data_IF_301826180240
#
_entry.id   IF_301826180240
#
_cell.length_a   1.000
_cell.length_b   1.000
_cell.length_c   1.000
_cell.angle_alpha   90.00
_cell.angle_beta   90.00
_cell.angle_gamma   90.00
#
_symmetry.space_group_name_H-M   'P 1'
#
loop_
_entity.id
_entity.type
_entity.pdbx_description
1 polymer ?
#
# COMPACT_ATOMS: atom_id res chain seq x y z
N UNK A 1 -21.45 -17.87 3.84
CA UNK A 1 -21.47 -16.25 3.74
C UNK A 1 -20.18 -15.76 3.62
N UNK A 2 -19.73 -14.72 3.30
CA UNK A 2 -18.60 -13.76 3.41
C UNK A 2 -18.85 -12.80 4.37
N UNK A 3 -17.56 -12.43 4.80
CA UNK A 3 -17.69 -11.15 6.37
C UNK A 3 -16.62 -10.22 5.42
N UNK A 4 -17.11 -9.16 5.43
CA UNK A 4 -17.03 -8.05 4.45
C UNK A 4 -15.56 -7.46 4.68
N UNK A 5 -15.23 -7.46 5.92
CA UNK A 5 -13.31 -6.73 6.11
C UNK A 5 -12.31 -8.17 5.56
N UNK A 6 -12.83 -9.66 5.14
CA UNK A 6 -11.60 -10.68 4.99
C UNK A 6 -11.98 -11.40 3.98
N UNK A 7 -10.53 -11.59 3.01
CA UNK A 7 -10.56 -12.80 1.99
C UNK A 7 -9.92 -13.93 2.68
N UNK A 8 -10.15 -15.09 2.03
CA UNK A 8 -10.04 -16.21 2.26
C UNK A 8 -8.24 -16.47 1.50
N UNK A 9 -7.30 -17.16 1.70
CA UNK A 9 -6.01 -17.00 1.16
C UNK A 9 -5.73 -18.56 1.80
N UNK A 10 -5.15 -19.09 0.26
CA UNK A 10 -4.34 -20.68 0.56
C UNK A 10 -3.05 -20.20 -0.29
N UNK A 11 -2.18 -20.96 0.26
CA UNK A 11 -0.68 -21.26 -0.69
C UNK A 11 -1.04 -22.67 -0.73
N UNK A 12 -1.17 -23.16 -2.37
CA UNK A 12 -0.92 -24.21 -2.13
C UNK A 12 0.32 -24.97 -3.26
N UNK A 13 1.49 -24.11 -2.77
CA UNK A 13 2.86 -23.93 -3.22
C UNK A 13 3.51 -25.09 -2.10
N UNK A 14 4.72 -25.37 -2.43
CA UNK A 14 6.06 -25.96 -1.50
C UNK A 14 6.56 -24.37 -1.31
N UNK A 15 6.46 -23.42 -1.94
CA UNK A 15 7.24 -22.07 -1.40
C UNK A 15 6.45 -21.45 -0.42
N UNK A 16 7.39 -20.51 0.07
CA UNK A 16 6.54 -19.16 0.72
C UNK A 16 6.43 -18.51 -0.23
N UNK A 17 5.53 -17.45 0.34
CA UNK A 17 4.66 -16.52 -0.73
C UNK A 17 4.56 -15.19 -0.41
N UNK A 18 5.03 -14.15 -0.85
CA UNK A 18 5.08 -12.71 -0.29
C UNK A 18 3.90 -12.35 -0.94
N UNK A 19 2.80 -11.24 -0.36
CA UNK A 19 1.78 -10.60 -0.59
C UNK A 19 1.97 -9.45 -0.23
N UNK A 20 2.29 -8.01 -0.85
CA UNK A 20 2.38 -7.14 -0.82
C UNK A 20 0.91 -6.36 -0.48
N UNK A 21 1.54 -5.61 0.80
CA UNK A 21 0.18 -4.90 1.30
C UNK A 21 0.32 -3.41 0.43
N UNK A 22 -1.22 -3.73 0.37
CA UNK A 22 -1.92 -2.74 -0.72
C UNK A 22 -2.23 -3.45 -1.96
N UNK A 23 -1.73 -4.28 -1.98
CA UNK A 23 -1.98 -5.12 -3.58
C UNK A 23 -3.66 -5.43 -3.63
N UNK A 24 -4.07 -4.60 -5.10
CA UNK A 24 -5.66 -5.01 -5.45
C UNK A 24 -5.96 -6.11 -5.71
N UNK A 25 -6.63 -6.62 -5.29
CA UNK A 25 -7.64 -8.19 -5.36
C UNK A 25 -8.83 -8.36 -6.31
N UNK A 26 -9.13 -8.18 -7.39
CA UNK A 26 -10.28 -8.32 -8.49
C UNK A 26 -11.21 -9.06 -8.59
N UNK A 27 -12.50 -9.28 -8.59
CA UNK A 27 -13.13 -10.03 -8.59
C UNK A 27 -14.29 -10.22 -7.49
N UNK A 28 -15.30 -11.48 -7.14
CA UNK A 28 -16.13 -11.72 -6.20
C UNK A 28 -17.17 -10.54 -6.15
N UNK A 29 -17.31 -10.00 -4.81
CA UNK A 29 -18.53 -9.15 -4.84
C UNK A 29 -18.07 -7.70 -5.26
N UNK A 30 -17.20 -7.69 -4.83
CA UNK A 30 -16.36 -6.13 -4.79
C UNK A 30 -14.89 -6.63 -4.53
N UNK A 31 -14.24 -5.09 -5.10
CA UNK A 31 -12.76 -5.32 -4.99
C UNK A 31 -11.85 -4.94 -3.96
N UNK A 32 -11.02 -5.69 -3.37
CA UNK A 32 -10.19 -5.77 -2.22
C UNK A 32 -8.84 -5.04 -2.83
N UNK A 33 -8.42 -4.14 -1.50
CA UNK A 33 -6.91 -3.90 -1.42
C UNK A 33 -6.83 -4.53 0.41
N UNK A 34 -5.32 -5.56 -0.10
CA UNK A 34 -4.81 -5.57 1.19
C UNK A 34 -4.44 -4.98 2.14
N UNK A 35 -4.73 -5.22 3.54
CA UNK A 35 -4.26 -4.14 4.63
C UNK A 35 -3.07 -4.58 4.95
N UNK A 36 -2.27 -5.21 4.50
CA UNK A 36 -0.72 -5.23 5.05
C UNK A 36 0.01 -6.36 4.22
N UNK A 37 1.08 -6.32 4.71
CA UNK A 37 2.17 -7.82 4.07
C UNK A 37 1.97 -9.22 4.73
N UNK A 38 1.55 -9.98 3.76
CA UNK A 38 1.65 -11.31 4.43
C UNK A 38 2.82 -12.35 3.79
N UNK A 39 3.07 -12.83 5.06
CA UNK A 39 4.28 -14.17 3.88
C UNK A 39 3.51 -15.02 4.14
N UNK A 40 3.34 -15.95 3.51
CA UNK A 40 2.12 -17.34 3.38
C UNK A 40 3.04 -18.61 3.20
N UNK A 41 3.23 -19.20 4.88
CA UNK A 41 4.00 -20.54 4.60
C UNK A 41 3.41 -21.74 3.91
N UNK A 42 4.12 -22.70 3.66
CA UNK A 42 3.68 -23.48 2.15
C UNK A 42 2.78 -24.39 2.84
N UNK A 43 1.81 -24.29 2.00
CA UNK A 43 0.37 -25.42 2.42
C UNK A 43 -0.74 -24.65 3.19
N UNK A 44 -0.38 -23.66 3.58
CA UNK A 44 -1.02 -22.20 4.40
C UNK A 44 -2.63 -22.91 3.73
N UNK A 45 -3.83 -23.26 4.46
CA UNK A 45 -5.14 -23.57 3.97
C UNK A 45 -6.02 -22.38 4.76
N UNK A 46 -6.99 -21.83 4.16
CA UNK A 46 -7.96 -20.61 4.24
C UNK A 46 -7.61 -19.91 5.42
N UNK A 47 -6.97 -19.07 5.44
CA UNK A 47 -6.10 -17.85 6.27
C UNK A 47 -6.86 -16.82 6.02
N UNK A 48 -7.56 -16.19 6.63
CA UNK A 48 -8.40 -15.07 6.49
C UNK A 48 -7.55 -13.59 6.49
N UNK A 49 -7.77 -13.14 5.40
CA UNK A 49 -6.48 -12.11 5.67
C UNK A 49 -7.56 -10.77 5.37
N UNK A 50 -6.89 -9.96 6.57
CA UNK A 50 -7.73 -8.61 6.31
C UNK A 50 -7.53 -7.75 4.92
N UNK A 51 -8.83 -6.90 4.52
CA UNK A 51 -8.88 -6.42 3.34
C UNK A 51 -9.88 -4.92 3.98
N UNK A 52 -9.87 -4.01 2.77
CA UNK A 52 -10.78 -3.18 2.88
C UNK A 52 -11.36 -2.88 1.07
N UNK A 53 -12.56 -2.49 1.13
CA UNK A 53 -13.39 -2.50 -0.08
C UNK A 53 -12.65 -1.69 -1.50
N UNK A 54 -12.80 -1.64 -2.30
CA UNK A 54 -12.26 -0.44 -2.97
C UNK A 54 -13.52 -0.34 -4.12
N UNK A 55 -14.59 -0.52 -4.03
CA UNK A 55 -15.45 -0.16 -4.85
C UNK A 55 -16.60 0.17 -4.67
N UNK A 56 -17.17 0.59 -3.51
CA UNK A 56 -18.36 1.02 -3.11
C UNK A 56 -19.44 0.91 -3.62
N UNK A 57 -19.59 1.08 -4.35
CA UNK A 57 -21.21 0.81 -5.21
C UNK A 57 -21.46 -0.16 -5.18
N UNK A 58 -20.43 -1.55 -5.89
CA UNK A 58 -20.81 -2.93 -6.53
C UNK A 58 -21.02 -3.60 -5.63
N UNK A 59 -21.67 -4.60 -5.66
CA UNK A 59 -22.59 -6.00 -4.59
C UNK A 59 -22.41 -6.81 -5.51
N UNK A 60 -22.09 -7.06 -6.39
CA UNK A 60 -22.68 -8.36 -7.19
C UNK A 60 -21.55 -8.86 -7.36
N UNK A 61 -21.79 -10.90 -7.72
CA UNK A 61 -21.11 -11.07 -7.82
C UNK A 61 -20.37 -11.35 -9.11
N UNK A 62 -19.42 -11.73 -9.84
CA UNK A 62 -18.60 -11.84 -11.17
C UNK A 62 -17.60 -12.52 -10.89
N UNK A 63 -17.28 -13.26 -10.22
CA UNK A 63 -16.65 -14.40 -9.92
C UNK A 63 -15.97 -15.35 -8.66
N UNK A 64 -16.22 -16.52 -8.73
CA UNK A 64 -15.74 -17.59 -7.68
C UNK A 64 -14.64 -16.99 -6.98
N UNK A 65 -13.49 -16.53 -7.47
CA UNK A 65 -12.17 -16.09 -7.13
C UNK A 65 -11.36 -15.13 -7.32
N UNK A 66 -10.56 -14.52 -6.47
CA UNK A 66 -9.78 -13.50 -6.51
C UNK A 66 -8.81 -13.37 -7.41
N UNK A 67 -8.77 -12.43 -8.98
CA UNK A 67 -7.39 -12.21 -9.44
C UNK A 67 -6.81 -10.93 -8.94
N UNK A 68 -5.13 -11.35 -9.58
CA UNK A 68 -4.46 -10.28 -9.07
C UNK A 68 -4.39 -9.38 -10.54
N UNK A 69 -4.43 -7.84 -10.73
CA UNK A 69 -4.40 -6.53 -11.54
C UNK A 69 -2.83 -6.49 -11.30
N UNK A 70 -2.04 -7.53 -10.77
CA UNK A 70 -0.87 -6.87 -11.38
C UNK A 70 -0.64 -5.08 -11.04
N UNK A 71 -1.79 -4.94 -9.92
CA UNK A 71 -1.63 -3.51 -9.52
C UNK A 71 -1.65 -3.18 -8.07
N UNK A 72 -0.95 -2.07 -7.34
CA UNK A 72 -1.14 -1.30 -5.74
C UNK A 72 -1.98 -0.73 -5.75
N UNK A 73 -2.99 -0.24 -4.73
CA UNK A 73 -3.56 1.57 -4.42
C UNK A 73 -2.56 2.47 -4.58
N UNK A 74 -3.03 3.30 -4.86
CA UNK A 74 -1.58 4.75 -4.74
C UNK A 74 -1.15 4.76 -3.33
N UNK A 75 0.02 5.00 -3.13
CA UNK A 75 0.55 5.49 -1.89
C UNK A 75 -0.33 5.64 -1.01
N UNK A 76 -1.45 6.72 -0.94
CA UNK A 76 -2.16 7.25 -0.29
C UNK A 76 -2.86 6.34 0.41
N UNK A 77 -3.57 5.54 -0.58
CA UNK A 77 -4.48 4.56 -0.24
C UNK A 77 -3.54 3.35 0.17
N UNK A 78 -2.08 3.02 -0.15
CA UNK A 78 -1.50 2.32 0.87
C UNK A 78 -1.24 2.51 2.33
N UNK A 79 -1.01 3.78 2.35
CA UNK A 79 -0.93 4.31 3.76
C UNK A 79 -2.14 4.29 4.67
N UNK A 80 -3.24 4.22 4.15
CA UNK A 80 -4.58 4.17 5.01
C UNK A 80 -4.60 2.67 5.17
N UNK A 81 -4.64 2.24 4.09
CA UNK A 81 -5.12 0.58 4.53
C UNK A 81 -4.31 0.39 5.65
N UNK A 82 -2.85 0.37 5.55
CA UNK A 82 -1.82 0.20 6.70
C UNK A 82 -2.33 0.17 8.60
N UNK A 83 -2.58 1.52 8.41
CA UNK A 83 -2.88 2.13 9.51
C UNK A 83 -4.20 1.31 10.43
N UNK A 84 -4.73 0.50 9.88
CA UNK A 84 -5.96 -0.35 10.39
C UNK A 84 -6.74 -0.12 11.10
N UNK A 85 -6.82 1.27 10.73
CA UNK A 85 -8.07 1.99 11.82
C UNK A 85 -9.29 1.20 11.57
N UNK A 86 -9.99 1.84 12.59
CA UNK A 86 -11.92 1.08 12.53
C UNK A 86 -12.68 2.15 11.54
N UNK A 87 -11.78 3.30 11.24
CA UNK A 87 -12.93 4.16 10.28
C UNK A 87 -12.00 3.99 8.89
N UNK A 88 -10.69 3.09 8.41
CA UNK A 88 -10.46 3.09 7.45
C UNK A 88 -11.00 2.31 6.11
N UNK A 89 -12.05 1.88 5.86
CA UNK A 89 -12.98 1.68 5.28
C UNK A 89 -13.88 3.05 4.51
N UNK A 90 -14.22 3.62 5.25
CA UNK A 90 -14.98 4.77 4.75
C UNK A 90 -13.69 5.83 4.00
N UNK A 91 -12.69 6.15 4.93
CA UNK A 91 -11.29 6.65 4.61
C UNK A 91 -10.68 6.19 3.23
N UNK A 92 -10.74 5.31 2.88
CA UNK A 92 -10.16 4.52 1.43
C UNK A 92 -11.48 5.12 0.58
N UNK A 93 -12.40 4.72 1.03
CA UNK A 93 -13.41 5.06 -0.40
C UNK A 93 -13.72 6.32 -0.45
N UNK A 94 -13.37 7.77 0.75
CA UNK A 94 -12.97 8.96 0.51
C UNK A 94 -12.01 9.31 -0.39
N UNK A 95 -11.32 8.73 -0.28
CA UNK A 95 -9.47 8.99 -1.29
C UNK A 95 -9.67 8.22 -2.24
N UNK A 96 -10.38 7.06 -2.65
CA UNK A 96 -10.81 6.89 -4.24
C UNK A 96 -11.71 7.70 -4.73
N UNK A 97 -13.09 8.54 -4.06
CA UNK A 97 -13.51 9.41 -4.62
C UNK A 97 -12.78 11.07 -5.46
N UNK A 98 -12.00 11.28 -4.15
CA UNK A 98 -10.65 12.55 -4.48
C UNK A 98 -10.02 12.24 -5.95
N UNK A 99 -9.27 10.96 -5.71
CA UNK A 99 -8.70 10.81 -6.66
C UNK A 99 -9.14 10.48 -8.15
N UNK A 100 -10.08 9.93 -8.23
CA UNK A 100 -10.79 9.86 -9.31
C UNK A 100 -11.84 10.66 -9.80
N UNK A 101 -11.87 12.30 -9.18
CA UNK A 101 -12.35 13.61 -9.08
C UNK A 101 -11.04 14.53 -9.97
N UNK A 102 -9.96 14.28 -8.94
CA UNK A 102 -8.59 14.42 -9.45
C UNK A 102 -8.32 14.45 -11.09
N UNK A 103 -8.26 13.21 -11.14
CA UNK A 103 -8.09 12.65 -12.52
C UNK A 103 -9.30 12.47 -13.98
N UNK A 104 -9.88 13.47 -13.36
CA UNK A 104 -11.48 13.60 -14.00
C UNK A 104 -11.80 11.81 -14.89
N UNK A 105 -11.82 11.54 -13.68
CA UNK A 105 -12.71 9.61 -14.33
C UNK A 105 -14.20 10.11 -13.27
N UNK A 106 -15.15 9.66 -14.02
CA UNK A 106 -16.65 9.01 -13.97
C UNK A 106 -16.70 7.59 -13.55
N UNK A 107 -16.55 7.72 -12.30
CA UNK A 107 -17.08 6.11 -11.42
C UNK A 107 -18.58 6.05 -11.40
N UNK A 108 -19.18 4.87 -11.81
CA UNK A 108 -20.77 4.79 -11.04
C UNK A 108 -20.85 4.14 -10.14
N UNK A 109 -19.80 3.11 -9.68
CA UNK A 109 -19.59 2.55 -8.47
C UNK A 109 -18.45 2.88 -7.47
N UNK A 110 -17.89 3.96 -8.00
CA UNK A 110 -16.53 4.37 -7.21
C UNK A 110 -15.33 3.59 -7.29
N UNK A 111 -15.21 3.07 -8.16
CA UNK A 111 -14.25 1.82 -8.05
C UNK A 111 -12.83 2.62 -8.45
N UNK A 112 -11.70 1.71 -7.88
CA UNK A 112 -10.52 2.33 -7.78
C UNK A 112 -10.35 2.47 -9.06
N UNK A 113 -10.47 1.08 -9.94
CA UNK A 113 -9.85 0.43 -10.85
C UNK A 113 -10.43 1.19 -11.89
N UNK A 114 -11.21 2.02 -12.18
CA UNK A 114 -11.86 3.09 -13.54
C UNK A 114 -10.64 4.31 -13.65
N UNK A 115 -9.90 4.49 -12.47
CA UNK A 115 -8.90 5.16 -12.70
C UNK A 115 -7.73 4.31 -13.76
N UNK A 116 -7.68 3.46 -14.00
CA UNK A 116 -6.89 2.80 -14.94
C UNK A 116 -7.50 2.57 -16.17
N UNK A 117 -8.63 2.67 -16.52
CA UNK A 117 -9.58 2.03 -17.55
C UNK A 117 -9.80 3.37 -18.59
N UNK A 118 -10.54 4.55 -17.88
CA UNK A 118 -9.91 5.97 -18.77
C UNK A 118 -8.94 6.11 -19.78
N UNK A 119 -8.83 6.03 -20.99
CA UNK A 119 -8.09 6.01 -22.61
C UNK A 119 -7.10 6.77 -22.10
N UNK A 120 -7.15 8.24 -21.43
CA UNK A 120 -6.34 9.64 -21.30
C UNK A 120 -5.26 8.89 -20.05
N UNK A 121 -5.42 8.39 -19.16
CA UNK A 121 -4.79 7.78 -18.22
C UNK A 121 -4.16 7.05 -18.31
N UNK A 122 -4.78 5.39 -18.98
CA UNK A 122 -4.12 4.37 -19.78
C UNK A 122 -2.99 5.11 -20.54
N UNK A 123 -2.48 5.49 -21.20
CA UNK A 123 -1.82 6.09 -22.43
C UNK A 123 -0.99 6.65 -21.29
N UNK A 124 -1.19 7.93 -20.83
CA UNK A 124 0.12 8.14 -19.99
C UNK A 124 0.79 7.30 -18.87
N UNK A 125 -0.35 6.60 -18.35
CA UNK A 125 0.60 5.42 -17.30
C UNK A 125 1.54 4.59 -17.80
N UNK A 126 1.44 4.08 -19.53
CA UNK A 126 2.06 3.51 -20.33
C UNK A 126 2.93 4.12 -20.81
N UNK A 127 3.18 5.62 -21.13
CA UNK A 127 4.44 6.07 -21.60
C UNK A 127 5.27 6.31 -20.18
N UNK A 128 4.54 6.30 -18.71
CA UNK A 128 5.72 5.97 -17.49
C UNK A 128 6.03 4.31 -17.77
N UNK A 129 5.79 3.93 -17.43
CA UNK A 129 6.08 1.98 -17.39
C UNK A 129 7.32 2.16 -18.19
N UNK A 130 6.73 2.56 -19.96
CA UNK A 130 7.82 2.08 -21.04
C UNK A 130 9.20 2.77 -20.20
N UNK A 131 9.53 3.96 -20.00
CA UNK A 131 10.39 4.88 -19.30
C UNK A 131 10.86 4.46 -18.51
N UNK A 132 10.62 3.42 -17.22
CA UNK A 132 10.94 3.21 -15.91
C UNK A 132 11.01 2.32 -15.85
N UNK A 133 10.78 0.91 -16.61
CA UNK A 133 10.62 0.08 -16.15
C UNK A 133 12.05 -0.87 -15.92
N UNK A 134 12.80 -0.53 -16.74
CA UNK A 134 14.11 -0.61 -17.07
C UNK A 134 15.00 -0.23 -15.45
N UNK A 135 14.72 0.68 -14.17
CA UNK A 135 15.14 1.07 -14.11
C UNK A 135 15.87 0.53 -12.34
N UNK A 136 15.31 0.04 -12.00
CA UNK A 136 15.80 -1.00 -10.85
C UNK A 136 17.25 -1.76 -11.21
N UNK A 137 17.19 -2.41 -12.74
CA UNK A 137 18.24 -3.21 -13.52
C UNK A 137 19.49 -2.65 -13.55
N UNK A 138 19.65 -0.61 -13.48
CA UNK A 138 20.54 0.08 -13.29
C UNK A 138 21.77 -0.32 -12.42
N UNK A 139 21.71 -0.90 -11.59
CA UNK A 139 21.98 -1.37 -10.13
C UNK A 139 21.89 -2.91 -9.95
N UNK A 140 22.62 -3.88 -9.93
CA UNK A 140 22.32 -5.34 -9.59
C UNK A 140 21.81 -5.31 -8.06
N UNK A 141 22.58 -4.71 -7.54
CA UNK A 141 22.45 -4.58 -5.73
C UNK A 141 20.90 -3.93 -5.21
N UNK A 142 20.00 -3.28 -6.25
CA UNK A 142 19.09 -2.36 -6.01
C UNK A 142 18.07 -3.14 -5.36
N UNK A 143 18.05 -3.03 -3.78
CA UNK A 143 17.03 -3.46 -3.06
C UNK A 143 15.45 -2.77 -3.02
N UNK A 144 15.41 -1.76 -3.59
CA UNK A 144 14.10 -0.87 -2.64
C UNK A 144 14.60 0.39 -4.01
N UNK A 145 13.07 1.48 -3.50
CA UNK A 145 13.02 2.60 -4.32
C UNK A 145 11.92 3.25 -3.29
N UNK A 146 12.57 4.79 -3.26
CA UNK A 146 11.95 6.13 -2.87
C UNK A 146 11.44 6.96 -3.64
N UNK A 147 9.87 7.03 -4.04
CA UNK A 147 9.28 7.25 -5.09
C UNK A 147 9.12 8.87 -4.87
N UNK A 148 9.48 9.55 -5.44
CA UNK A 148 8.73 11.61 -5.55
C UNK A 148 8.05 11.72 -6.69
N UNK A 149 7.28 12.56 -6.37
CA UNK A 149 5.82 13.11 -7.77
C UNK A 149 5.40 14.46 -7.18
N UNK A 150 5.98 15.34 -8.11
CA UNK A 150 6.01 16.48 -7.79
C UNK A 150 7.05 17.33 -6.77
N UNK A 151 8.01 16.67 -6.61
CA UNK A 151 9.02 16.93 -6.13
C UNK A 151 8.83 16.79 -4.26
N UNK A 152 8.01 16.20 -3.94
CA UNK A 152 7.32 15.57 -2.70
C UNK A 152 8.21 13.40 -2.76
N UNK A 153 8.08 13.46 -1.59
CA UNK A 153 8.19 11.85 -1.30
C UNK A 153 6.88 11.56 -1.41
N UNK A 154 6.38 10.24 -1.76
CA UNK A 154 5.06 9.74 -1.54
C UNK A 154 5.00 8.34 -1.27
N UNK A 155 6.38 7.35 -1.09
CA UNK A 155 6.35 6.33 -1.02
C UNK A 155 8.03 6.06 -0.96
N UNK A 156 8.69 5.18 -0.23
CA UNK A 156 9.01 3.64 0.06
C UNK A 156 8.88 2.68 0.11
N UNK A 157 9.60 1.83 -0.39
CA UNK A 157 9.75 0.35 -0.31
C UNK A 157 11.06 -0.46 -0.60
N UNK A 158 11.59 -1.25 -0.08
CA UNK A 158 12.46 -1.50 0.45
C UNK A 158 12.63 -3.97 0.31
N UNK A 159 12.95 -4.27 -0.05
CA UNK A 159 12.76 -5.49 -0.22
C UNK A 159 14.08 -6.37 0.46
N UNK A 160 13.83 -7.23 0.95
CA UNK A 160 14.98 -8.81 1.48
C UNK A 160 16.08 -8.64 0.53
N UNK A 161 15.93 -8.30 -0.99
CA UNK A 161 16.71 -8.60 -1.97
C UNK A 161 16.45 -8.25 -2.97
N UNK A 162 17.27 -8.06 -4.58
CA UNK A 162 16.90 -7.37 -5.64
C UNK A 162 15.98 -7.97 -6.64
N UNK A 163 15.98 -9.41 -6.30
CA UNK A 163 15.04 -10.11 -7.31
C UNK A 163 13.54 -10.52 -6.49
N UNK A 164 13.13 -10.34 -5.42
CA UNK A 164 11.93 -9.58 -4.78
C UNK A 164 11.67 -8.36 -5.28
N UNK A 165 12.08 -7.16 -5.00
CA UNK A 165 12.15 -5.72 -5.62
C UNK A 165 11.99 -5.88 -7.27
N UNK A 166 12.49 -6.51 -8.05
CA UNK A 166 11.94 -6.46 -9.51
C UNK A 166 11.22 -7.36 -9.91
N UNK A 167 10.44 -8.36 -8.94
CA UNK A 167 8.99 -8.59 -9.14
C UNK A 167 7.97 -7.63 -8.65
N UNK A 168 8.29 -7.11 -7.73
CA UNK A 168 7.58 -5.94 -7.40
C UNK A 168 7.77 -4.45 -7.99
N UNK A 169 8.28 -4.04 -8.68
CA UNK A 169 8.59 -3.25 -9.58
C UNK A 169 7.59 -2.30 -9.92
N UNK A 170 7.08 -3.66 -11.47
CA UNK A 170 5.70 -3.06 -12.18
C UNK A 170 4.67 -2.85 -11.40
N UNK A 171 4.49 -3.08 -10.46
CA UNK A 171 2.98 -2.76 -9.55
C UNK A 171 3.39 -1.79 -8.70
N UNK A 172 4.66 -1.29 -8.25
CA UNK A 172 4.92 -0.01 -7.94
C UNK A 172 5.20 1.15 -8.36
N UNK A 173 5.59 0.94 -10.05
CA UNK A 173 5.97 1.55 -10.75
C UNK A 173 4.70 2.35 -11.22
N UNK A 174 3.49 1.41 -11.40
CA UNK A 174 2.10 1.34 -12.36
C UNK A 174 1.30 2.30 -11.42
N UNK A 175 1.58 1.91 -9.81
CA UNK A 175 0.45 2.79 -8.83
C UNK A 175 1.23 4.15 -8.77
N UNK A 176 2.38 4.23 -8.79
CA UNK A 176 2.73 5.22 -8.54
C UNK A 176 2.57 6.54 -10.32
N UNK A 177 3.18 5.75 -11.37
CA UNK A 177 2.21 6.50 -12.15
C UNK A 177 0.60 7.12 -12.33
N UNK A 178 0.35 5.99 -12.09
CA UNK A 178 -1.36 6.82 -11.30
C UNK A 178 -1.67 7.28 -10.60
N UNK A 179 -0.75 7.68 -9.43
CA UNK A 179 -0.44 9.04 -8.61
C UNK A 179 -0.48 9.77 -9.37
N UNK A 180 0.68 9.92 -10.13
CA UNK A 180 1.41 11.23 -10.75
C UNK A 180 0.47 12.67 -12.01
N UNK A 181 -0.68 11.54 -12.66
CA UNK A 181 -1.65 11.66 -12.62
C UNK A 181 -2.53 12.79 -12.32
N UNK A 182 -2.12 13.11 -10.93
CA UNK A 182 -3.20 13.94 -10.03
C UNK A 182 -2.47 14.85 -9.48
N UNK A 183 -0.96 14.58 -9.98
CA UNK A 183 -0.27 16.02 -9.64
C UNK A 183 -0.40 17.02 -10.21
N UNK A 184 -0.04 18.65 -10.24
CA UNK A 184 -0.35 19.52 -11.18
C UNK A 184 1.03 20.32 -10.92
N UNK A 185 2.25 19.61 -10.20
CA UNK A 185 3.51 20.32 -9.30
C UNK A 185 4.26 19.51 -10.84
N UNK A 186 5.04 20.57 -11.31
CA UNK A 186 6.73 20.17 -12.38
C UNK A 186 7.64 20.29 -11.35
N UNK A 187 7.85 19.64 -10.21
CA UNK A 187 9.07 19.33 -9.57
C UNK A 187 9.77 18.44 -9.59
N UNK A 188 11.38 17.99 -8.93
CA UNK A 188 12.10 16.85 -9.15
C UNK A 188 12.24 16.60 -7.99
N UNK A 189 12.14 15.52 -7.32
CA UNK A 189 12.60 15.00 -5.85
C UNK A 189 14.02 14.78 -6.17
N UNK A 190 15.23 15.69 -5.33
CA UNK A 190 16.49 15.04 -5.05
C UNK A 190 16.55 13.75 -4.28
N UNK A 191 18.51 13.70 -4.34
CA UNK A 191 18.66 12.50 -3.62
C UNK A 191 19.09 12.61 -1.97
N UNK A 192 19.11 14.15 -1.96
CA UNK A 192 19.36 14.55 -0.18
C UNK A 192 17.78 14.59 0.44
N UNK A 193 16.73 14.75 -0.24
CA UNK A 193 15.72 14.62 0.19
C UNK A 193 15.00 13.46 0.57
N UNK A 194 15.39 12.38 -0.85
CA UNK A 194 15.21 11.01 -0.58
C UNK A 194 15.80 10.43 0.64
N UNK A 195 16.84 10.40 0.67
CA UNK A 195 17.86 10.10 1.84
C UNK A 195 17.42 11.09 3.43
N UNK A 196 16.68 12.01 3.49
CA UNK A 196 16.47 12.55 4.36
C UNK A 196 15.11 11.57 4.98
N UNK A 197 14.32 11.35 4.04
CA UNK A 197 13.27 10.60 3.96
C UNK A 197 13.30 8.61 4.71
N UNK A 198 14.57 8.60 4.18
CA UNK A 198 14.95 7.08 4.58
C UNK A 198 15.49 7.23 6.46
N UNK A 199 16.93 8.05 6.07
CA UNK A 199 16.88 8.70 7.61
C UNK A 199 16.01 8.86 8.85
N UNK A 200 14.68 9.52 8.36
CA UNK A 200 14.26 9.46 9.57
C UNK A 200 13.29 8.38 10.19
N UNK A 201 13.73 7.13 9.64
CA UNK A 201 13.44 5.91 9.85
C UNK A 201 14.10 5.13 10.91
N UNK A 202 15.27 5.67 10.86
CA UNK A 202 16.37 5.22 11.53
C UNK A 202 16.30 5.07 13.51
N UNK A 203 15.36 6.32 13.76
CA UNK A 203 15.62 6.72 15.55
C UNK A 203 13.91 6.08 15.96
N UNK A 204 13.04 5.80 15.07
CA UNK A 204 11.66 5.21 15.08
C UNK A 204 12.13 4.10 16.21
N UNK A 205 10.73 4.54 16.95
CA UNK A 205 10.10 3.36 18.17
C UNK A 205 9.23 2.56 17.19
N UNK A 206 9.31 1.20 17.43
CA UNK A 206 7.99 0.34 16.64
C UNK A 206 7.85 -0.44 17.57
N UNK A 207 6.61 -0.24 17.08
CA UNK A 207 5.49 -1.57 17.77
C UNK A 207 5.72 -3.09 17.28
N UNK A 208 5.72 -4.05 18.30
CA UNK A 208 5.55 -5.09 17.39
C UNK A 208 4.45 -6.03 17.48
N UNK A 209 4.28 -6.56 16.45
CA UNK A 209 3.30 -8.24 16.79
C UNK A 209 3.43 -8.95 15.54
N UNK A 210 3.10 -10.08 15.87
CA UNK A 210 3.11 -11.28 15.15
C UNK A 210 2.60 -11.03 13.85
N UNK A 211 3.22 -11.46 12.65
CA UNK A 211 2.59 -11.02 10.87
C UNK A 211 1.59 -12.26 11.28
N UNK A 212 0.48 -11.72 10.12
CA UNK A 212 -0.58 -12.97 9.76
C UNK A 212 -0.45 -14.37 9.76
N UNK A 213 0.30 -14.50 9.04
CA UNK A 213 0.68 -16.37 9.29
C UNK A 213 2.39 -16.13 9.18
N UNK A 214 3.29 -16.16 8.70
CA UNK A 214 5.01 -16.03 9.34
C UNK A 214 5.45 -14.53 9.21
N UNK A 215 6.00 -14.54 9.66
CA UNK A 215 7.27 -13.35 10.84
C UNK A 215 6.49 -12.55 11.49
N UNK A 216 6.96 -11.44 11.58
CA UNK A 216 6.74 -10.22 12.97
C UNK A 216 6.40 -8.88 12.28
N UNK A 217 5.91 -8.45 12.75
CA UNK A 217 5.23 -7.04 11.71
C UNK A 217 5.89 -5.71 12.94
N UNK A 218 6.59 -5.00 12.25
CA UNK A 218 6.97 -3.50 13.09
C UNK A 218 5.98 -2.61 12.70
N UNK A 219 5.37 -1.33 13.35
CA UNK A 219 5.24 -0.86 12.95
C UNK A 219 5.23 0.37 13.17
N UNK A 220 5.46 1.73 12.58
CA UNK A 220 5.61 2.72 13.70
C UNK A 220 4.72 4.52 12.45
N UNK A 221 3.76 4.93 13.32
CA UNK A 221 2.92 5.75 12.74
C UNK A 221 3.30 7.28 13.91
N UNK A 222 3.50 8.27 13.06
CA UNK A 222 3.25 9.56 13.80
C UNK A 222 2.88 10.35 13.12
N UNK A 223 3.39 11.74 13.50
CA UNK A 223 3.00 13.18 12.26
C UNK A 223 3.90 13.32 11.41
N UNK A 224 4.80 12.72 11.13
CA UNK A 224 6.06 12.27 9.83
C UNK A 224 5.73 11.20 9.29
N UNK A 225 4.97 10.57 9.73
CA UNK A 225 5.39 9.17 8.44
C UNK A 225 4.67 7.91 9.26
N UNK A 226 3.82 6.83 8.39
CA UNK A 226 3.76 5.74 8.54
C UNK A 226 4.66 4.66 7.88
N UNK A 227 5.62 3.92 8.98
CA UNK A 227 6.57 2.73 7.75
C UNK A 227 5.84 1.64 8.86
N UNK A 228 5.89 0.44 8.22
CA UNK A 228 5.89 -0.57 7.94
C UNK A 228 6.79 -1.72 7.62
N UNK A 229 7.36 -2.61 8.41
CA UNK A 229 7.70 -3.72 7.85
C UNK A 229 7.04 -4.85 8.45
N UNK A 230 7.83 -5.87 7.29
CA UNK A 230 7.31 -7.25 8.01
C UNK A 230 9.05 -8.09 8.04
N UNK A 231 9.42 -8.95 9.07
CA UNK A 231 10.61 -9.57 8.83
C UNK A 231 10.11 -11.20 9.60
N UNK A 232 11.08 -11.53 8.85
CA UNK A 232 11.51 -12.95 9.11
C UNK A 232 12.84 -13.84 9.13
N UNK A 233 12.72 -14.62 10.22
CA UNK A 233 14.25 -15.29 10.52
C UNK A 233 15.28 -14.10 10.88
N UNK A 234 15.02 -12.95 11.73
CA UNK A 234 16.07 -11.79 11.66
C UNK A 234 16.15 -10.62 10.14
N UNK A 235 15.50 -10.97 9.25
CA UNK A 235 15.63 -10.49 7.79
C UNK A 235 14.41 -9.77 7.85
N UNK A 236 14.62 -8.75 7.16
CA UNK A 236 13.20 -7.56 6.73
C UNK A 236 13.11 -8.06 5.75
N UNK A 237 11.49 -8.82 4.88
CA UNK A 237 11.33 -9.04 4.11
C UNK A 237 10.75 -8.00 3.09
N UNK A 238 9.89 -7.00 4.20
CA UNK A 238 10.04 -5.68 3.08
C UNK A 238 9.02 -4.56 4.03
N UNK A 239 9.83 -3.58 3.69
CA UNK A 239 9.69 -2.46 4.39
C UNK A 239 8.92 -1.05 3.52
N UNK A 240 7.96 -0.71 3.53
CA UNK A 240 7.14 0.13 3.23
C UNK A 240 7.08 1.06 4.45
N UNK A 241 6.99 2.85 3.65
CA UNK A 241 7.09 4.10 4.23
C UNK A 241 6.36 5.15 3.53
N UNK A 242 5.74 5.90 4.28
CA UNK A 242 4.75 6.93 3.72
C UNK A 242 4.92 8.32 4.53
N UNK A 243 5.14 9.29 3.84
CA UNK A 243 4.86 10.60 4.36
C UNK A 243 3.44 11.26 4.94
N UNK A 244 3.40 11.23 6.17
CA UNK A 244 2.13 11.55 6.72
C UNK A 244 0.85 12.87 5.85
N UNK A 245 -0.27 12.46 5.32
CA UNK A 245 -1.19 13.52 5.32
C UNK A 245 -1.17 14.77 6.24
N UNK A 246 -1.46 15.89 5.91
CA UNK A 246 -1.83 17.25 6.20
C UNK A 246 -2.96 17.17 7.33
N UNK A 247 -3.91 16.40 7.07
CA UNK A 247 -5.02 16.21 7.49
C UNK A 247 -5.00 15.25 8.35
N UNK A 248 -4.14 13.92 8.66
CA UNK A 248 -4.00 13.18 9.88
C UNK A 248 -3.12 13.84 10.39
N UNK A 249 -1.74 14.53 10.24
CA UNK A 249 -0.98 15.04 11.63
C UNK A 249 -2.40 15.94 12.36
N UNK A 250 -3.58 16.74 12.33
CA UNK A 250 -4.58 17.10 13.15
C UNK A 250 -5.24 16.21 14.07
N UNK A 251 -5.09 14.60 13.36
CA UNK A 251 -6.05 13.74 14.33
C UNK A 251 -5.15 13.40 15.17
N UNK A 252 -4.28 12.88 14.71
CA UNK A 252 -2.67 12.00 15.23
C UNK A 252 -2.29 13.39 16.36
N UNK A 253 -2.21 14.62 16.39
CA UNK A 253 -1.83 15.60 17.39
C UNK A 253 -3.22 15.92 18.57
N UNK A 254 -4.33 15.57 18.11
CA UNK A 254 -5.06 15.71 18.84
C UNK A 254 -5.72 14.51 19.88
N UNK A 255 -5.25 13.17 19.02
CA UNK A 255 -5.23 11.93 20.04
C UNK A 255 -3.66 12.19 20.91
N UNK A 256 -2.88 12.56 20.52
CA UNK A 256 -1.95 13.14 21.70
C UNK A 256 -2.10 14.04 22.70
N UNK A 257 -2.93 14.47 22.34
CA UNK A 257 -3.60 15.73 23.39
C UNK A 257 -4.79 15.45 24.11
N UNK A 258 -5.36 14.51 24.17
CA UNK A 258 -6.17 13.39 24.78
C UNK A 258 -5.39 13.40 26.09
N UNK A 259 -6.26 13.18 27.01
CA UNK A 259 -5.79 13.02 28.28
C UNK A 259 -5.81 11.39 28.06
N UNK A 260 -4.52 10.89 28.86
CA UNK A 260 -4.70 9.46 29.12
C UNK A 260 -5.51 8.80 30.34
N UNK A 261 -6.14 8.32 29.79
CA UNK A 261 -7.20 7.06 31.19
C UNK A 261 -6.15 7.13 32.19
N UNK A 262 -6.19 7.21 33.71
CA UNK A 262 -5.45 7.03 34.20
C UNK A 262 -5.23 5.53 34.72
N UNK A 263 -4.32 4.81 34.25
CA UNK A 263 -3.93 3.37 34.84
C UNK A 263 -4.67 2.88 35.95
N UNK A 264 -5.90 2.19 35.84
CA UNK A 264 -6.27 1.82 36.96
C UNK A 264 -5.81 0.12 36.79
N UNK A 265 -5.22 -0.31 37.62
CA UNK A 265 -5.40 -1.52 37.80
C UNK A 265 -4.73 -2.71 37.59
N UNK A 266 -3.90 -3.58 37.95
CA UNK A 266 -3.54 -4.61 38.05
C UNK A 266 -3.88 -5.80 36.96
#
# INVERSE_FOLDING_TARGET
>A
GGRVPQVKISNLSKHLVFLMGGEILTGCRQDRILAGDILLAPGTKDLLAPVYCVEQGRWSHVSQSFSSKQNLGTPALRARAQEKSPAAQSEIWGKIAEENRAMGVASATGAYQDAYKKEENRARISKIEEKMVDLPRLHADTVGVVIGVGGAVVSTDIFANPDLFLKQWPKILRSSALTSLGSTRAASLDRDQAAEFLRSFLDRRFRTQPGLDLGVEYTSIDSEANVQALAHDDRVVHLAGFPQEEDRIKVILDDQRAPRLPDRLR
#
